data_IF_195346115204
#
_entry.id   IF_195346115204
#
_cell.length_a   1.000
_cell.length_b   1.000
_cell.length_c   1.000
_cell.angle_alpha   90.00
_cell.angle_beta   90.00
_cell.angle_gamma   90.00
#
_symmetry.space_group_name_H-M   'P 1'
#
loop_
_entity.id
_entity.type
_entity.pdbx_description
1 polymer ?
#
# COMPACT_ATOMS: atom_id res chain seq x y z
N UNK A 1 16.25 11.68 0.45
CA UNK A 1 15.64 10.60 0.05
C UNK A 1 14.56 10.53 -1.44
N UNK A 2 15.19 9.87 -2.31
CA UNK A 2 14.21 9.45 -3.51
C UNK A 2 12.39 9.15 -3.14
N UNK A 3 11.56 9.28 -4.19
CA UNK A 3 10.73 8.31 -3.38
C UNK A 3 10.40 7.01 -3.78
N UNK A 4 11.37 6.28 -4.94
CA UNK A 4 11.69 4.79 -4.43
C UNK A 4 11.99 4.57 -3.10
N UNK A 5 12.89 5.49 -2.58
CA UNK A 5 13.96 4.98 -1.33
C UNK A 5 12.89 5.16 -0.49
N UNK A 6 11.85 5.96 0.10
CA UNK A 6 10.87 6.65 0.75
C UNK A 6 9.92 5.40 1.27
N UNK A 7 9.57 4.60 -0.37
CA UNK A 7 8.50 4.01 -0.39
C UNK A 7 9.18 2.19 -0.06
N UNK A 8 10.54 2.39 -0.40
CA UNK A 8 11.29 0.77 0.64
C UNK A 8 11.06 0.83 2.03
N UNK A 9 11.24 2.36 2.31
CA UNK A 9 11.37 2.74 3.72
C UNK A 9 10.40 2.21 4.31
N UNK A 10 9.12 2.60 4.02
CA UNK A 10 7.87 2.57 4.17
C UNK A 10 7.30 0.70 4.38
N UNK A 11 7.41 0.22 3.33
CA UNK A 11 7.20 -1.06 3.25
C UNK A 11 8.06 -2.05 4.28
N UNK A 12 9.10 -1.41 4.45
CA UNK A 12 10.40 -2.15 5.54
C UNK A 12 10.00 -1.58 6.91
N UNK A 13 9.40 -0.48 7.30
CA UNK A 13 8.78 0.24 8.73
C UNK A 13 7.70 -1.16 8.96
N UNK A 14 6.33 -1.84 7.50
CA UNK A 14 5.58 -2.50 8.05
C UNK A 14 6.06 -3.66 8.27
N UNK A 15 7.10 -4.32 7.35
CA UNK A 15 7.77 -5.27 8.21
C UNK A 15 8.28 -5.55 8.86
N UNK A 16 8.65 -4.53 9.72
CA UNK A 16 9.43 -4.80 10.79
C UNK A 16 8.92 -4.33 11.80
N UNK A 17 7.61 -3.84 11.98
CA UNK A 17 6.36 -4.26 13.10
C UNK A 17 5.96 -5.25 12.88
N UNK A 18 5.90 -6.14 11.82
CA UNK A 18 5.35 -7.63 11.66
C UNK A 18 6.20 -8.83 12.38
N UNK A 19 7.73 -8.16 12.39
CA UNK A 19 8.39 -9.21 13.05
C UNK A 19 8.16 -9.69 14.05
N UNK A 20 8.01 -10.80 14.42
CA UNK A 20 7.77 -11.64 15.63
C UNK A 20 6.32 -11.54 16.51
N UNK A 21 5.76 -11.52 14.93
CA UNK A 21 4.05 -11.04 15.58
C UNK A 21 3.82 -12.37 15.92
N UNK A 22 3.13 -12.50 16.86
CA UNK A 22 2.59 -14.11 17.68
C UNK A 22 1.22 -14.29 16.18
N UNK A 23 0.65 -15.48 16.12
CA UNK A 23 -0.15 -15.54 14.72
C UNK A 23 -1.50 -15.64 15.31
N UNK A 24 -1.93 -15.18 16.96
CA UNK A 24 -2.79 -15.12 18.01
C UNK A 24 -3.03 -13.79 17.70
N UNK A 25 -2.29 -12.88 17.40
CA UNK A 25 -2.73 -11.47 17.12
C UNK A 25 -3.09 -11.14 16.07
N UNK A 26 -3.08 -11.51 14.91
CA UNK A 26 -3.38 -10.97 13.73
C UNK A 26 -4.45 -10.96 13.27
N UNK A 27 -5.71 -11.76 13.54
CA UNK A 27 -7.09 -11.63 13.55
C UNK A 27 -7.83 -10.93 14.23
N UNK A 28 -7.24 -10.00 15.44
CA UNK A 28 -8.00 -9.58 16.66
C UNK A 28 -8.11 -8.01 16.02
N UNK A 29 -9.28 -7.81 16.28
CA UNK A 29 -10.09 -5.99 15.50
C UNK A 29 -9.02 -5.33 16.71
N UNK A 30 -9.15 -4.00 16.31
CA UNK A 30 -8.49 -2.71 17.24
C UNK A 30 -7.09 -2.51 16.89
N UNK A 31 -6.56 -3.10 15.63
CA UNK A 31 -5.13 -2.24 15.45
C UNK A 31 -5.63 -0.74 14.59
N UNK A 32 -6.42 -0.96 13.80
CA UNK A 32 -7.00 0.48 13.51
C UNK A 32 -8.76 0.50 13.31
N UNK A 33 -9.22 1.31 13.83
CA UNK A 33 -10.75 1.23 14.63
C UNK A 33 -11.09 0.06 14.71
N UNK A 34 -11.86 -1.09 13.48
CA UNK A 34 -12.18 -2.18 14.16
C UNK A 34 -11.40 -3.03 13.09
N UNK A 35 -10.46 -3.05 12.14
CA UNK A 35 -9.27 -3.22 11.54
C UNK A 35 -8.56 -4.60 12.38
N UNK A 36 -8.35 -5.82 11.94
CA UNK A 36 -7.20 -6.30 12.41
C UNK A 36 -5.79 -5.97 11.76
N UNK A 37 -4.82 -6.94 12.40
CA UNK A 37 -3.35 -6.54 11.83
C UNK A 37 -3.34 -7.25 10.25
N UNK A 38 -4.69 -8.13 10.50
CA UNK A 38 -4.27 -8.90 9.19
C UNK A 38 -5.09 -8.06 7.46
N UNK A 39 -6.09 -7.24 8.77
CA UNK A 39 -6.76 -6.42 7.46
C UNK A 39 -5.96 -4.86 7.14
N UNK A 40 -5.49 -4.63 7.87
CA UNK A 40 -4.66 -3.38 7.40
C UNK A 40 -3.56 -3.71 6.24
N UNK A 41 -2.96 -4.78 6.72
CA UNK A 41 -1.71 -5.77 5.50
C UNK A 41 -2.92 -5.90 4.34
N UNK A 42 -4.02 -6.46 4.19
CA UNK A 42 -4.64 -6.71 3.09
C UNK A 42 -4.88 -5.51 2.49
N UNK A 43 -4.93 -4.42 2.80
CA UNK A 43 -5.66 -3.22 2.21
C UNK A 43 -4.18 -2.55 1.81
N UNK A 44 -2.87 -2.85 2.90
CA UNK A 44 -1.53 -2.25 2.19
C UNK A 44 -1.67 -3.12 0.59
N UNK A 45 -1.16 -4.27 0.97
CA UNK A 45 -0.93 -5.20 -0.63
C UNK A 45 -1.88 -4.30 -1.51
N UNK A 46 -3.40 -4.10 -1.28
CA UNK A 46 -3.88 -3.81 -2.42
C UNK A 46 -3.68 -1.92 -2.82
N UNK A 47 -2.86 -1.85 -2.23
CA UNK A 47 -2.26 -0.07 -2.56
C UNK A 47 -0.58 -0.33 -3.39
N UNK A 48 -0.22 -1.44 -3.46
CA UNK A 48 0.94 -1.96 -4.17
C UNK A 48 0.55 -2.71 -5.16
N UNK A 49 -0.67 -3.05 -5.92
CA UNK A 49 -1.57 -3.28 -7.05
C UNK A 49 -1.77 -1.82 -7.63
N UNK A 50 -1.99 -0.90 -6.74
CA UNK A 50 -2.46 0.72 -7.59
C UNK A 50 -1.25 0.95 -7.93
N UNK A 51 -0.26 0.63 -7.08
CA UNK A 51 1.51 1.15 -7.66
C UNK A 51 1.78 0.51 -8.91
N UNK A 52 1.56 -0.91 -8.71
CA UNK A 52 1.69 -1.62 -10.26
C UNK A 52 1.21 -0.98 -11.38
N UNK A 53 -0.20 -0.86 -11.35
CA UNK A 53 -1.16 -0.28 -12.06
C UNK A 53 -0.31 0.67 -12.63
N UNK A 54 -0.10 1.68 -11.91
CA UNK A 54 0.07 3.37 -11.91
C UNK A 54 1.69 3.33 -12.92
N UNK A 55 2.47 2.05 -12.52
CA UNK A 55 4.27 2.65 -13.09
C UNK A 55 3.83 1.53 -14.57
N UNK A 56 2.67 0.58 -14.66
CA UNK A 56 2.20 -0.05 -15.96
C UNK A 56 2.21 0.83 -16.76
N UNK A 57 1.48 2.08 -16.69
CA UNK A 57 0.83 3.16 -17.55
C UNK A 57 1.79 3.62 -18.42
N UNK A 58 2.50 3.57 -17.92
CA UNK A 58 4.00 4.04 -18.59
C UNK A 58 4.29 3.66 -20.01
N UNK A 59 3.87 1.85 -19.81
CA UNK A 59 3.98 1.11 -20.92
C UNK A 59 2.99 1.14 -21.79
N UNK A 60 1.78 0.72 -21.05
CA UNK A 60 0.35 0.23 -21.79
C UNK A 60 -0.34 1.30 -22.21
N UNK A 61 -0.04 2.66 -21.99
CA UNK A 61 -0.87 3.55 -21.24
C UNK A 61 -2.50 3.37 -21.63
N UNK A 62 -2.70 2.64 -20.37
CA UNK A 62 -3.98 2.54 -20.23
C UNK A 62 -4.10 1.65 -18.47
N UNK A 63 -4.86 2.84 -17.99
CA UNK A 63 -4.47 2.49 -16.02
C UNK A 63 -5.29 0.50 -15.87
N UNK A 64 -4.57 0.35 -15.13
CA UNK A 64 -5.30 -0.96 -14.91
C UNK A 64 -6.15 -1.23 -13.78
N UNK A 65 -6.90 -2.49 -13.13
CA UNK A 65 -8.17 -2.75 -12.60
C UNK A 65 -8.03 -1.91 -11.00
N UNK A 66 -7.07 -1.61 -10.34
CA UNK A 66 -6.74 -1.20 -8.90
C UNK A 66 -6.84 0.15 -9.08
N UNK A 67 -5.91 0.92 -10.05
CA UNK A 67 -6.19 2.43 -10.87
C UNK A 67 -7.76 2.81 -11.24
N UNK A 68 -8.26 1.87 -11.44
CA UNK A 68 -9.91 2.06 -11.99
C UNK A 68 -10.82 1.94 -11.02
N UNK A 69 -10.15 1.02 -9.84
CA UNK A 69 -11.50 0.78 -8.88
C UNK A 69 -11.16 1.87 -7.91
N UNK A 70 -9.79 2.44 -7.40
CA UNK A 70 -9.55 3.63 -6.60
C UNK A 70 -10.02 4.81 -6.97
N UNK A 71 -9.69 5.00 -8.27
CA UNK A 71 -10.39 6.35 -8.76
C UNK A 71 -11.18 6.45 -10.01
N UNK A 72 -12.24 7.40 -9.89
CA UNK A 72 -13.60 7.16 -9.99
C UNK A 72 -13.33 8.10 -11.49
N UNK A 73 -14.33 7.55 -12.60
CA UNK A 73 -14.06 8.48 -14.22
C UNK A 73 -14.20 9.71 -13.77
N UNK A 74 -14.99 10.59 -12.84
CA UNK A 74 -14.97 12.11 -12.66
C UNK A 74 -13.67 12.49 -11.76
N UNK A 75 -12.66 11.90 -11.23
CA UNK A 75 -10.97 12.04 -11.46
C UNK A 75 -11.65 12.30 -9.57
N UNK A 76 -12.52 11.97 -8.84
CA UNK A 76 -12.75 11.76 -7.51
C UNK A 76 -11.80 9.93 -6.87
N UNK A 77 -11.23 10.04 -5.67
CA UNK A 77 -10.67 9.42 -4.71
C UNK A 77 -12.01 8.20 -4.25
N UNK A 78 -12.12 7.23 -4.68
CA UNK A 78 -12.93 6.25 -3.69
C UNK A 78 -12.21 5.31 -2.59
N UNK A 79 -11.62 5.79 -1.54
CA UNK A 79 -10.40 4.94 -1.03
C UNK A 79 -11.36 4.35 -0.17
N UNK A 80 -12.65 4.66 0.66
CA UNK A 80 -13.54 4.18 1.18
C UNK A 80 -14.04 2.65 0.92
N UNK A 81 -14.69 3.04 -0.28
CA UNK A 81 -15.08 1.91 -1.02
C UNK A 81 -14.28 0.61 -1.47
N UNK A 82 -13.24 1.48 -2.03
CA UNK A 82 -12.12 0.67 -2.44
C UNK A 82 -11.34 -0.28 -1.14
N UNK A 83 -10.87 0.22 -0.35
CA UNK A 83 -10.37 -0.36 0.93
C UNK A 83 -11.43 -1.22 1.41
N UNK A 84 -12.71 -0.86 1.50
CA UNK A 84 -13.43 -2.35 2.32
C UNK A 84 -14.15 -3.04 0.98
N UNK A 85 -13.63 -2.91 0.14
CA UNK A 85 -13.60 -4.35 -0.98
C UNK A 85 -12.23 -4.75 -1.23
N UNK A 86 -11.19 -4.63 -0.94
CA UNK A 86 -10.06 -4.89 -1.12
C UNK A 86 -9.73 -5.93 0.32
N UNK A 87 -10.18 -5.40 1.04
CA UNK A 87 -10.29 -5.89 2.66
C UNK A 87 -11.06 -6.96 2.03
N UNK A 88 -12.13 -7.21 2.33
CA UNK A 88 -13.40 -8.17 2.23
C UNK A 88 -12.96 -9.17 1.11
N UNK A 89 -12.10 -8.93 -0.21
CA UNK A 89 -11.67 -9.91 -0.72
C UNK A 89 -11.04 -11.00 -0.28
N UNK A 90 -10.01 -10.33 0.63
CA UNK A 90 -9.17 -11.24 1.38
C UNK A 90 -9.83 -11.81 2.83
N UNK A 91 -10.85 -11.70 2.46
CA UNK A 91 -11.55 -12.35 4.39
C UNK A 91 -10.66 -13.95 4.55
N UNK A 92 -10.77 -14.66 3.64
CA UNK A 92 -10.59 -15.82 3.72
C UNK A 92 -9.48 -16.37 3.33
N UNK A 93 -8.61 -15.19 3.08
CA UNK A 93 -6.98 -15.60 3.31
C UNK A 93 -6.32 -15.78 4.72
N UNK A 94 -5.14 -16.52 4.87
CA UNK A 94 -4.66 -16.60 6.08
C UNK A 94 -3.55 -15.46 6.10
N UNK A 95 -3.45 -14.58 7.34
CA UNK A 95 -2.34 -13.64 7.62
C UNK A 95 -0.95 -14.22 6.96
N UNK A 96 -0.62 -15.13 6.77
CA UNK A 96 0.60 -15.34 5.76
C UNK A 96 0.15 -15.13 4.58
N UNK A 97 -0.71 -15.66 4.15
CA UNK A 97 -0.95 -15.33 2.25
C UNK A 97 -1.23 -14.02 2.19
N UNK A 98 -1.63 -13.39 3.13
CA UNK A 98 -1.87 -11.79 2.76
C UNK A 98 -0.23 -10.98 3.15
N UNK A 99 0.38 -11.52 4.11
CA UNK A 99 1.86 -11.11 4.02
C UNK A 99 2.59 -11.35 2.33
N UNK A 100 2.28 -12.90 2.38
CA UNK A 100 3.31 -13.02 1.23
C UNK A 100 2.76 -11.96 -0.25
N UNK A 101 1.15 -11.72 -0.26
CA UNK A 101 0.96 -10.49 -1.32
C UNK A 101 1.67 -9.55 -0.90
N UNK A 102 1.83 -9.08 0.30
CA UNK A 102 1.89 -7.64 0.41
C UNK A 102 3.47 -7.73 -0.15
N UNK A 103 4.14 -9.08 0.41
CA UNK A 103 5.75 -8.63 0.20
C UNK A 103 5.84 -8.79 -1.50
N UNK A 104 5.38 -9.82 -2.19
CA UNK A 104 5.18 -9.68 -3.91
C UNK A 104 4.89 -8.40 -4.26
N UNK A 105 4.34 -7.83 -4.05
CA UNK A 105 3.91 -6.39 -4.27
C UNK A 105 4.48 -5.55 -3.91
N UNK A 106 5.65 -5.87 -2.94
CA UNK A 106 6.56 -4.63 -2.75
C UNK A 106 7.99 -5.15 -3.86
N UNK A 107 8.28 -6.36 -3.96
CA UNK A 107 9.34 -6.77 -4.71
C UNK A 107 9.09 -6.13 -6.38
N UNK A 108 7.72 -6.25 -6.54
CA UNK A 108 7.02 -5.81 -7.84
C UNK A 108 7.74 -4.11 -7.97
N UNK A 109 6.87 -3.55 -7.02
CA UNK A 109 6.88 -2.10 -7.44
C UNK A 109 8.54 -1.47 -7.35
N UNK A 110 8.90 -2.63 -6.30
CA UNK A 110 10.89 -1.83 -6.53
C UNK A 110 11.09 -1.78 -8.18
N UNK A 111 11.13 -3.57 -8.86
CA UNK A 111 11.30 -4.08 -9.96
C UNK A 111 11.13 -2.90 -11.19
N UNK A 112 9.49 -2.50 -10.93
CA UNK A 112 9.40 -1.17 -11.90
C UNK A 112 9.67 -0.19 -11.73
N UNK A 113 10.13 0.11 -10.55
CA UNK A 113 10.64 1.63 -10.03
C UNK A 113 11.97 1.60 -10.76
N UNK A 114 12.86 0.80 -10.83
CA UNK A 114 13.85 0.73 -11.43
C UNK A 114 14.20 0.98 -12.39
N UNK A 115 12.95 1.05 -13.67
CA UNK A 115 13.28 1.31 -14.74
C UNK A 115 12.63 2.96 -15.08
N UNK A 116 13.03 3.64 -14.18
CA UNK A 116 12.31 4.82 -13.97
C UNK A 116 13.74 5.94 -13.72
N UNK A 117 13.52 6.97 -14.58
CA UNK A 117 14.77 8.16 -13.69
C UNK A 117 14.22 9.04 -13.00
N UNK A 118 15.05 9.82 -11.75
CA UNK A 118 14.31 10.70 -10.78
C UNK A 118 13.60 11.77 -11.70
N UNK A 119 14.47 11.91 -13.09
CA UNK A 119 13.55 12.94 -13.36
C UNK A 119 12.27 12.89 -14.19
N UNK A 120 11.66 11.62 -14.63
CA UNK A 120 10.50 11.20 -14.82
C UNK A 120 9.83 11.17 -13.80
N UNK A 121 9.88 10.83 -12.63
CA UNK A 121 9.23 10.92 -11.52
C UNK A 121 8.90 12.18 -11.63
N UNK A 122 9.33 13.42 -11.35
CA UNK A 122 9.13 14.64 -10.78
C UNK A 122 8.72 15.03 -11.75
N UNK A 123 7.97 14.76 -12.89
CA UNK A 123 7.36 15.44 -14.34
C UNK A 123 5.79 15.34 -13.64
N UNK A 124 5.21 16.99 -13.34
CA UNK A 124 4.08 16.58 -13.24
C UNK A 124 2.98 16.37 -14.93
N UNK A 125 2.09 15.99 -14.22
CA UNK A 125 0.70 15.78 -15.62
C UNK A 125 1.23 14.85 -16.25
N UNK A 126 2.11 13.92 -15.66
CA UNK A 126 2.48 12.05 -16.21
C UNK A 126 1.48 11.18 -16.12
N UNK A 127 0.13 11.57 -15.34
CA UNK A 127 -0.36 10.30 -14.96
C UNK A 127 -2.06 11.52 -16.04
N UNK A 128 -2.42 11.20 -17.02
CA UNK A 128 -3.33 11.35 -17.96
C UNK A 128 -4.94 11.09 -17.10
N UNK A 129 -4.86 9.82 -16.50
CA UNK A 129 -6.15 9.58 -16.20
C UNK A 129 -6.38 10.05 -14.58
N UNK A 130 -5.20 10.74 -13.91
CA UNK A 130 -5.26 11.08 -12.66
C UNK A 130 -5.52 12.65 -12.58
N UNK A 131 -6.56 13.09 -12.69
CA UNK A 131 -6.98 14.17 -13.07
C UNK A 131 -6.47 15.72 -12.11
N UNK A 132 -5.22 15.33 -11.80
CA UNK A 132 -4.78 16.19 -10.56
C UNK A 132 -3.30 16.74 -11.24
N UNK A 133 -2.84 17.63 -10.44
CA UNK A 133 -0.91 18.24 -11.30
C UNK A 133 -0.16 17.71 -10.43
N UNK A 134 -0.49 16.65 -9.79
CA UNK A 134 1.05 15.73 -8.75
C UNK A 134 2.02 15.39 -9.64
N UNK A 135 2.85 15.03 -9.62
CA UNK A 135 3.96 14.49 -9.98
C UNK A 135 4.01 12.82 -9.60
N UNK A 136 4.65 12.05 -10.10
CA UNK A 136 4.50 10.72 -9.52
C UNK A 136 5.02 9.89 -8.54
N UNK A 137 6.31 10.73 -8.11
CA UNK A 137 7.31 11.21 -6.51
C UNK A 137 6.02 11.92 -5.85
N UNK A 138 5.48 12.66 -5.67
CA UNK A 138 4.72 13.28 -5.08
C UNK A 138 3.61 12.22 -4.24
N UNK A 139 3.48 11.23 -5.34
CA UNK A 139 2.12 10.23 -5.28
C UNK A 139 3.03 9.20 -4.28
N UNK A 140 3.76 8.84 -4.76
CA UNK A 140 4.70 7.74 -4.08
C UNK A 140 4.95 8.07 -3.03
N UNK A 141 6.03 9.60 -2.33
CA UNK A 141 5.92 10.36 -1.36
C UNK A 141 4.78 10.20 -0.20
N UNK A 142 3.31 9.96 -0.91
CA UNK A 142 2.21 9.84 -0.25
C UNK A 142 1.56 8.88 0.36
N UNK A 143 2.18 7.42 -0.69
CA UNK A 143 2.10 6.21 -0.50
C UNK A 143 3.10 5.58 0.69
N UNK A 144 4.06 6.47 0.70
CA UNK A 144 5.34 5.67 1.88
C UNK A 144 5.13 6.47 3.17
N UNK A 145 4.40 7.28 3.17
CA UNK A 145 4.32 7.79 4.39
C UNK A 145 3.05 7.00 5.17
N UNK A 146 2.27 6.75 4.43
CA UNK A 146 0.48 5.76 4.43
C UNK A 146 1.19 4.17 4.94
N UNK A 147 2.57 4.06 4.45
CA UNK A 147 2.85 2.94 4.70
C UNK A 147 3.10 2.72 6.53
N UNK A 148 4.06 3.89 6.25
CA UNK A 148 4.93 4.81 8.20
C UNK A 148 3.66 4.68 8.80
N UNK A 149 2.67 5.36 8.63
CA UNK A 149 1.27 5.01 9.41
C UNK A 149 0.57 4.08 9.89
N UNK A 150 0.63 3.45 9.21
CA UNK A 150 -0.04 1.64 9.46
C UNK A 150 1.21 0.89 10.26
N UNK A 151 2.17 1.26 9.75
CA UNK A 151 3.65 0.30 10.33
C UNK A 151 3.51 0.78 11.76
N UNK A 152 3.52 2.05 12.34
CA UNK A 152 3.65 2.52 13.67
C UNK A 152 2.11 2.49 14.68
N UNK A 153 1.11 2.16 13.66
CA UNK A 153 -0.29 1.55 14.36
C UNK A 153 -0.36 -0.29 14.35
N UNK A 154 0.50 -0.87 13.56
CA UNK A 154 0.75 -2.53 13.68
C UNK A 154 1.31 -2.48 15.06
N UNK A 155 2.60 -1.92 15.23
CA UNK A 155 3.81 -1.55 16.11
C UNK A 155 2.96 -1.12 18.21
N UNK A 156 2.18 0.15 17.67
CA UNK A 156 1.25 0.02 18.71
C UNK A 156 0.22 -0.90 19.22
N UNK A 157 -0.08 -1.51 18.46
CA UNK A 157 -0.74 -2.32 18.83
C UNK A 157 -0.26 -4.01 19.38
N UNK A 158 0.56 -3.97 18.84
CA UNK A 158 1.78 -4.94 19.56
C UNK A 158 1.88 -4.93 20.94
N UNK A 159 2.86 -4.13 21.03
CA UNK A 159 2.77 -3.74 22.34
C UNK A 159 2.11 -3.50 23.27
N UNK A 160 0.82 -3.03 23.23
CA UNK A 160 -0.15 -3.10 23.77
C UNK A 160 -0.78 -4.03 24.62
N UNK A 161 -0.79 -5.19 23.54
CA UNK A 161 -0.98 -6.73 23.74
C UNK A 161 0.11 -7.38 24.16
N UNK A 162 1.48 -7.24 24.31
CA UNK A 162 2.58 -7.86 24.78
C UNK A 162 2.49 -7.59 26.80
N UNK A 163 1.60 -6.17 26.93
CA UNK A 163 1.57 -5.93 28.43
C UNK A 163 0.54 -6.26 29.07
N UNK A 164 -0.29 -6.89 28.54
CA UNK A 164 -1.88 -7.57 29.24
C UNK A 164 -1.70 -9.12 29.43
N UNK A 165 -0.47 -9.83 28.47
CA UNK A 165 0.01 -11.44 28.71
C UNK A 165 1.41 -11.46 29.76
#
# INVERSE_FOLDING_TARGET
MSAAEALENGHQSVLTALNDLPESEWEIPGADGDWSIKDIVAHLAAYDLVIIDILKTFHDSQPGPYVLKLFRPDGKVNSQEFNQETVATRRYHTAQQVLNEFQEGQLQVTSLLQQFSPASLQQPGTLPWFKTEISLEELLNKLARHLQEHGEQIQRFHHRHDLVE
#
